data_IF_303544466844
#
_entry.id   IF_303544466844
#
_cell.length_a   1.000
_cell.length_b   1.000
_cell.length_c   1.000
_cell.angle_alpha   90.00
_cell.angle_beta   90.00
_cell.angle_gamma   90.00
#
_symmetry.space_group_name_H-M   'P 1'
#
loop_
_entity.id
_entity.type
_entity.pdbx_description
1 polymer ?
#
# COMPACT_ATOMS: atom_id res chain seq x y z
N UNK A 1 -18.66 -95.52 7.72
CA UNK A 1 -19.02 -94.15 7.07
C UNK A 1 -18.67 -92.97 7.55
N UNK A 2 -17.79 -91.84 6.93
CA UNK A 2 -16.97 -91.06 7.22
C UNK A 2 -17.50 -89.48 7.30
N UNK A 3 -17.87 -88.94 8.65
CA UNK A 3 -18.50 -87.73 8.49
C UNK A 3 -17.78 -86.58 7.71
N UNK A 4 -18.12 -85.50 6.78
CA UNK A 4 -17.86 -84.68 5.97
C UNK A 4 -18.40 -83.23 6.27
N UNK A 5 -17.20 -82.51 7.21
CA UNK A 5 -17.54 -81.03 8.00
C UNK A 5 -17.56 -80.15 6.80
N UNK A 6 -18.34 -79.70 6.04
CA UNK A 6 -18.33 -78.33 5.08
C UNK A 6 -17.93 -77.10 6.10
N UNK A 7 -16.87 -76.73 5.92
CA UNK A 7 -16.26 -75.30 6.74
C UNK A 7 -16.97 -74.45 5.60
N UNK A 8 -17.60 -73.54 6.38
CA UNK A 8 -18.03 -72.07 5.49
C UNK A 8 -17.02 -70.98 5.81
N UNK A 9 -16.70 -70.69 4.89
CA UNK A 9 -15.47 -69.22 4.69
C UNK A 9 -16.62 -67.74 4.36
N UNK A 10 -16.43 -67.54 5.36
CA UNK A 10 -17.71 -66.19 5.47
C UNK A 10 -16.05 -65.33 5.41
N UNK A 11 -16.35 -64.49 3.93
CA UNK A 11 -15.56 -63.02 4.52
C UNK A 11 -15.60 -62.04 5.02
N UNK A 12 -15.43 -61.88 6.30
CA UNK A 12 -15.26 -60.83 7.00
C UNK A 12 -14.68 -59.82 6.32
N UNK A 13 -15.29 -58.50 5.39
CA UNK A 13 -14.92 -57.69 5.12
C UNK A 13 -14.45 -56.50 6.11
N UNK A 14 -13.43 -56.37 6.62
CA UNK A 14 -13.18 -55.36 7.51
C UNK A 14 -13.54 -53.94 6.63
N UNK A 15 -14.51 -52.99 6.91
CA UNK A 15 -14.90 -51.79 6.26
C UNK A 15 -13.40 -51.38 7.54
N UNK A 16 -12.24 -50.80 7.05
CA UNK A 16 -11.87 -49.64 7.61
C UNK A 16 -12.46 -48.35 7.45
N UNK A 17 -13.24 -48.05 9.12
CA UNK A 17 -13.52 -46.60 8.57
C UNK A 17 -12.49 -44.87 8.27
N UNK A 18 -12.96 -45.11 7.24
CA UNK A 18 -12.23 -43.61 6.75
C UNK A 18 -12.37 -42.36 7.52
N UNK A 19 -11.79 -42.14 8.60
CA UNK A 19 -11.87 -41.07 9.04
C UNK A 19 -11.92 -39.82 8.71
N UNK A 20 -13.36 -39.71 8.39
CA UNK A 20 -13.87 -38.33 8.14
C UNK A 20 -13.09 -37.05 8.87
N UNK A 21 -12.03 -36.90 9.90
CA UNK A 21 -11.68 -36.11 10.13
C UNK A 21 -10.61 -35.21 9.31
N UNK A 22 -10.13 -35.82 8.48
CA UNK A 22 -9.07 -35.45 7.14
C UNK A 22 -9.77 -34.68 6.56
N UNK A 23 -10.71 -35.37 5.58
CA UNK A 23 -11.33 -34.40 4.67
C UNK A 23 -11.97 -32.73 5.64
N UNK A 24 -12.64 -32.91 6.61
CA UNK A 24 -13.47 -31.15 6.85
C UNK A 24 -12.16 -30.69 7.31
N UNK A 25 -11.17 -31.14 7.61
CA UNK A 25 -9.67 -30.31 8.09
C UNK A 25 -8.86 -29.78 6.79
N UNK A 26 -9.36 -30.55 5.84
CA UNK A 26 -8.82 -30.35 4.42
C UNK A 26 -9.37 -29.22 3.47
N UNK A 27 -10.55 -29.04 3.89
CA UNK A 27 -11.57 -28.31 3.26
C UNK A 27 -11.58 -26.88 3.86
N UNK A 28 -11.58 -26.85 5.46
CA UNK A 28 -11.47 -26.02 6.31
C UNK A 28 -10.08 -24.77 5.45
N UNK A 29 -8.66 -25.92 5.55
CA UNK A 29 -7.80 -25.25 5.01
C UNK A 29 -7.63 -24.57 3.60
N UNK A 30 -8.58 -24.99 2.87
CA UNK A 30 -9.04 -24.77 1.26
C UNK A 30 -9.83 -23.43 1.59
N UNK A 31 -10.85 -23.27 2.28
CA UNK A 31 -11.43 -21.93 2.27
C UNK A 31 -10.90 -21.24 2.93
N UNK A 32 -9.84 -20.97 4.20
CA UNK A 32 -8.96 -20.21 4.81
C UNK A 32 -8.14 -20.08 3.93
N UNK A 33 -7.61 -20.56 2.88
CA UNK A 33 -6.75 -20.31 1.72
C UNK A 33 -7.70 -19.05 0.76
N UNK A 34 -8.88 -19.61 0.38
CA UNK A 34 -9.36 -18.41 -0.48
C UNK A 34 -10.08 -17.58 0.13
N UNK A 35 -10.38 -17.64 1.70
CA UNK A 35 -10.14 -15.87 2.58
C UNK A 35 -9.16 -15.30 2.11
N UNK A 36 -7.54 -15.96 2.50
CA UNK A 36 -6.69 -15.29 2.45
C UNK A 36 -6.07 -14.69 1.34
N UNK A 37 -6.37 -15.23 -0.17
CA UNK A 37 -6.18 -15.10 -1.31
C UNK A 37 -7.36 -13.71 -1.56
N UNK A 38 -8.73 -13.87 -1.55
CA UNK A 38 -9.61 -12.98 -1.21
C UNK A 38 -8.85 -11.18 -0.39
N UNK A 39 -8.54 -11.53 0.43
CA UNK A 39 -7.81 -10.44 1.34
C UNK A 39 -6.89 -9.85 0.76
N UNK A 40 -6.04 -10.84 -0.21
CA UNK A 40 -4.75 -10.19 -0.39
C UNK A 40 -5.06 -9.54 -2.25
N UNK A 41 -6.02 -9.86 -2.50
CA UNK A 41 -5.97 -9.09 -3.96
C UNK A 41 -7.21 -7.70 -3.62
N UNK A 42 -7.98 -7.66 -2.33
CA UNK A 42 -8.13 -6.54 -2.41
C UNK A 42 -7.31 -5.33 -1.46
N UNK A 43 -6.02 -5.77 -0.68
CA UNK A 43 -5.20 -5.14 -0.06
C UNK A 43 -4.24 -4.81 -1.29
N UNK A 44 -4.10 -5.56 -2.21
CA UNK A 44 -3.29 -5.20 -3.24
C UNK A 44 -3.77 -3.98 -3.68
N UNK A 45 -5.29 -4.70 -4.42
CA UNK A 45 -6.09 -2.88 -5.53
C UNK A 45 -5.71 -1.95 -4.33
N UNK A 46 -6.10 -1.79 -3.17
CA UNK A 46 -6.02 -0.74 -2.53
C UNK A 46 -4.55 -0.20 -2.37
N UNK A 47 -3.79 -0.59 -2.26
CA UNK A 47 -2.05 -0.37 -2.58
C UNK A 47 -1.90 0.55 -4.02
N UNK A 48 -2.75 -0.28 -4.95
CA UNK A 48 -2.28 0.06 -6.19
C UNK A 48 -2.85 1.73 -6.46
N UNK A 49 -4.56 1.80 -5.78
CA UNK A 49 -5.21 2.97 -6.30
C UNK A 49 -4.20 4.18 -5.26
N UNK A 50 -4.10 3.82 -3.84
CA UNK A 50 -3.40 5.22 -3.37
C UNK A 50 -1.94 5.23 -4.00
N UNK A 51 -1.21 4.17 -4.53
CA UNK A 51 -0.09 4.83 -5.43
C UNK A 51 -0.42 5.40 -6.72
N UNK A 52 -1.67 5.44 -7.57
CA UNK A 52 -2.14 5.85 -8.67
C UNK A 52 -2.84 7.53 -7.79
N UNK A 53 -3.24 7.85 -6.75
CA UNK A 53 -3.54 8.55 -6.52
C UNK A 53 -2.20 9.67 -5.80
N UNK A 54 -1.57 9.07 -5.13
CA UNK A 54 -0.24 9.53 -5.27
C UNK A 54 0.70 10.21 -6.00
N UNK A 55 0.53 9.30 -7.36
CA UNK A 55 1.14 9.96 -8.29
C UNK A 55 0.17 11.21 -9.29
N UNK A 56 -1.01 11.24 -8.64
CA UNK A 56 -1.70 12.23 -9.70
C UNK A 56 -1.24 13.46 -8.60
N UNK A 57 -1.33 13.45 -7.33
CA UNK A 57 -0.63 14.05 -6.30
C UNK A 57 1.28 14.61 -6.43
N UNK A 58 1.81 14.01 -6.49
CA UNK A 58 2.70 15.17 -6.62
C UNK A 58 3.40 15.46 -8.02
N UNK A 59 2.17 14.82 -8.86
CA UNK A 59 2.74 15.71 -10.56
C UNK A 59 2.06 17.24 -10.11
N UNK A 60 0.75 16.92 -9.93
CA UNK A 60 0.21 18.07 -9.66
C UNK A 60 0.78 19.50 -8.46
N UNK A 61 0.96 18.70 -7.48
CA UNK A 61 1.82 19.36 -6.30
C UNK A 61 3.12 20.18 -6.51
N UNK A 62 3.55 19.42 -7.44
CA UNK A 62 5.67 19.74 -7.89
C UNK A 62 4.97 21.00 -8.76
N UNK A 63 4.04 20.63 -9.54
CA UNK A 63 4.08 21.99 -10.89
C UNK A 63 3.84 23.14 -9.86
N UNK A 64 2.49 23.07 -8.80
CA UNK A 64 2.68 24.22 -8.25
C UNK A 64 3.77 24.95 -7.20
N UNK A 65 4.68 23.69 -6.39
CA UNK A 65 5.70 24.28 -5.61
C UNK A 65 6.46 24.94 -6.78
N UNK A 66 7.09 24.40 -8.07
CA UNK A 66 7.28 24.37 -8.49
C UNK A 66 7.59 26.38 -9.37
N UNK A 67 5.86 26.34 -9.86
CA UNK A 67 5.53 27.62 -9.98
C UNK A 67 5.74 28.92 -8.62
N UNK A 68 5.70 28.96 -8.02
CA UNK A 68 5.65 29.53 -6.81
C UNK A 68 6.93 30.02 -6.47
N UNK A 69 8.13 28.91 -6.43
CA UNK A 69 9.63 29.45 -6.78
C UNK A 69 9.55 29.94 -7.41
N UNK A 70 9.02 30.03 -9.04
CA UNK A 70 9.81 30.88 -10.24
C UNK A 70 9.10 31.37 -11.04
N UNK A 71 7.50 31.69 -10.87
CA UNK A 71 7.04 32.67 -11.42
C UNK A 71 7.61 34.45 -11.49
N UNK A 72 8.36 34.95 -10.55
CA UNK A 72 9.30 36.25 -10.77
C UNK A 72 10.45 35.78 -11.34
N UNK A 73 11.28 34.86 -11.19
CA UNK A 73 12.22 34.72 -12.06
C UNK A 73 12.28 34.19 -13.39
N UNK A 74 11.20 33.65 -13.81
CA UNK A 74 11.52 32.84 -15.21
C UNK A 74 9.88 33.18 -15.68
N UNK A 75 9.08 34.07 -15.64
CA UNK A 75 7.53 34.05 -16.26
C UNK A 75 7.26 33.57 -17.83
N UNK A 76 8.45 33.95 -18.61
CA UNK A 76 8.23 33.60 -20.00
C UNK A 76 8.40 31.82 -20.04
N UNK A 77 8.85 31.70 -19.49
CA UNK A 77 9.38 30.48 -19.49
C UNK A 77 8.56 29.16 -19.64
N UNK A 78 8.65 27.85 -20.71
CA UNK A 78 7.75 27.11 -21.17
C UNK A 78 6.54 26.38 -20.21
N UNK A 79 7.28 25.73 -19.09
CA UNK A 79 6.92 25.21 -17.56
C UNK A 79 5.53 26.38 -16.94
N UNK A 80 6.14 27.38 -16.67
CA UNK A 80 5.34 28.72 -15.73
C UNK A 80 4.39 28.79 -17.24
N UNK A 81 4.17 29.20 -18.52
CA UNK A 81 2.84 29.58 -19.00
C UNK A 81 2.07 27.81 -19.26
N UNK A 82 2.69 26.88 -19.07
CA UNK A 82 1.88 25.59 -18.99
C UNK A 82 1.45 25.58 -18.24
N UNK A 83 2.02 25.85 -17.15
CA UNK A 83 0.88 25.57 -15.58
C UNK A 83 -0.02 26.69 -15.28
N UNK A 84 0.13 27.54 -15.67
CA UNK A 84 -0.66 29.32 -15.95
C UNK A 84 -1.69 28.64 -16.70
N UNK A 85 -1.59 28.11 -17.63
CA UNK A 85 -2.78 27.66 -18.99
C UNK A 85 -3.60 26.71 -18.33
N UNK A 86 -3.21 25.76 -17.44
CA UNK A 86 -3.57 24.46 -17.11
C UNK A 86 -4.78 24.62 -16.16
N UNK A 87 -5.94 24.68 -16.40
CA UNK A 87 -7.45 24.25 -15.99
C UNK A 87 -7.29 23.65 -14.69
N UNK A 88 -6.62 22.68 -14.26
CA UNK A 88 -6.44 21.76 -13.03
C UNK A 88 -5.47 22.50 -12.44
N UNK A 89 -4.75 23.97 -12.72
CA UNK A 89 -3.52 24.60 -11.51
C UNK A 89 -4.71 25.90 -11.28
N UNK A 90 -5.64 26.55 -12.01
CA UNK A 90 -6.27 27.84 -12.35
C UNK A 90 -6.39 28.03 -10.71
N UNK A 91 -7.33 27.57 -10.10
CA UNK A 91 -7.83 28.28 -8.89
C UNK A 91 -6.54 28.00 -7.41
N UNK A 92 -5.56 26.81 -7.49
CA UNK A 92 -4.22 26.92 -7.08
C UNK A 92 -3.48 27.92 -6.82
N UNK A 93 -3.12 28.36 -8.28
CA UNK A 93 -2.67 29.79 -9.14
C UNK A 93 -3.34 30.70 -8.44
N UNK A 94 -4.44 30.99 -8.67
CA UNK A 94 -4.96 32.23 -8.01
C UNK A 94 -4.71 32.44 -6.10
N UNK A 95 -4.79 30.93 -5.59
CA UNK A 95 -4.67 31.18 -4.20
C UNK A 95 -2.80 31.23 -3.67
N UNK A 96 -1.90 30.84 -5.00
CA UNK A 96 -0.51 31.52 -5.05
C UNK A 96 -0.16 32.64 -5.27
N UNK A 97 -1.27 33.52 -5.85
CA UNK A 97 -0.70 34.79 -6.17
C UNK A 97 -1.56 35.87 -5.30
N UNK A 98 -2.19 35.21 -4.14
CA UNK A 98 -3.45 36.48 -3.15
C UNK A 98 -1.56 36.41 -2.30
N UNK A 99 -2.24 37.38 -1.25
CA UNK A 99 -1.19 38.03 0.25
C UNK A 99 -0.80 36.47 0.70
N UNK A 100 -1.90 35.91 0.94
CA UNK A 100 -1.51 34.06 1.49
C UNK A 100 -0.64 33.12 1.01
N UNK A 101 -0.11 33.98 -0.41
CA UNK A 101 0.65 32.75 -1.39
C UNK A 101 1.49 31.58 -1.02
N UNK A 102 2.42 32.81 0.51
CA UNK A 102 3.27 31.67 0.87
C UNK A 102 2.59 30.41 2.00
N UNK A 103 1.49 30.69 2.59
CA UNK A 103 0.44 29.53 3.16
C UNK A 103 0.52 28.22 2.20
N UNK A 104 0.16 28.66 0.94
CA UNK A 104 -0.67 27.86 0.01
C UNK A 104 0.47 27.21 -0.73
N UNK A 105 1.95 28.16 -0.96
CA UNK A 105 3.13 27.27 -0.79
C UNK A 105 3.80 26.02 -0.01
N UNK A 106 3.46 26.56 1.06
CA UNK A 106 3.74 25.69 2.18
C UNK A 106 2.76 24.78 2.84
N UNK A 107 1.82 24.72 1.85
CA UNK A 107 0.74 23.85 1.85
C UNK A 107 1.17 22.64 0.86
N UNK A 108 1.18 23.10 -0.39
CA UNK A 108 1.10 22.33 -1.63
C UNK A 108 3.15 21.76 -1.64
N UNK A 109 3.61 21.99 -0.92
CA UNK A 109 5.23 21.31 -0.52
C UNK A 109 5.25 19.93 0.49
N UNK A 110 3.67 20.13 1.96
CA UNK A 110 3.34 19.09 2.06
C UNK A 110 2.78 18.03 1.61
N UNK A 111 1.65 18.70 0.94
CA UNK A 111 0.92 17.37 0.13
C UNK A 111 2.04 16.88 -0.88
N UNK A 112 2.89 17.98 -1.67
CA UNK A 112 3.99 16.89 -2.28
C UNK A 112 5.34 15.76 -1.43
N UNK A 113 5.63 16.40 -0.67
CA UNK A 113 5.83 15.51 0.47
C UNK A 113 5.24 13.96 0.97
N UNK A 114 4.09 14.34 1.24
CA UNK A 114 3.11 13.13 1.47
C UNK A 114 2.87 12.35 0.67
N UNK A 115 2.12 12.88 -0.56
CA UNK A 115 2.23 11.89 -1.70
C UNK A 115 3.40 11.63 -2.23
N UNK A 116 4.52 11.46 -2.32
CA UNK A 116 6.15 10.68 -2.01
C UNK A 116 5.85 9.84 -0.71
N UNK A 117 5.77 9.94 0.38
CA UNK A 117 5.61 9.12 1.33
C UNK A 117 4.62 8.29 0.89
N UNK A 118 3.33 7.84 0.71
CA UNK A 118 2.37 7.41 -0.14
C UNK A 118 3.07 6.55 -0.84
N UNK A 119 3.40 7.01 -1.77
CA UNK A 119 4.28 6.26 -3.33
C UNK A 119 5.26 5.29 -2.84
N UNK A 120 5.79 5.71 -2.09
CA UNK A 120 6.90 4.69 -1.54
C UNK A 120 6.25 4.14 -0.78
N UNK A 121 5.25 4.04 0.08
CA UNK A 121 4.50 2.91 1.12
C UNK A 121 4.06 2.19 0.45
N UNK A 122 3.52 2.76 -1.25
CA UNK A 122 1.67 1.70 -1.55
C UNK A 122 3.40 0.79 -2.86
N UNK A 123 4.68 0.92 -2.97
CA UNK A 123 5.46 0.51 -4.02
C UNK A 123 5.28 -1.06 -3.36
N UNK A 124 4.80 -1.77 -3.61
CA UNK A 124 4.72 -3.27 -3.64
C UNK A 124 5.22 -4.22 -4.79
N UNK A 125 5.42 -3.49 -6.16
CA UNK A 125 5.34 -4.12 -7.51
C UNK A 125 6.57 -5.17 -7.14
N UNK A 126 7.83 -4.39 -6.54
CA UNK A 126 8.93 -5.37 -6.18
C UNK A 126 8.65 -6.41 -6.06
N UNK A 127 7.52 -7.16 -5.04
CA UNK A 127 6.86 -8.20 -4.16
C UNK A 127 6.73 -8.72 -5.38
N UNK A 128 5.82 -8.70 -6.31
CA UNK A 128 4.78 -9.44 -7.25
C UNK A 128 5.27 -10.47 -8.01
N UNK A 129 6.65 -10.73 -8.27
CA UNK A 129 7.29 -11.88 -9.12
C UNK A 129 8.43 -12.56 -8.60
N UNK A 130 8.09 -12.47 -6.84
CA UNK A 130 9.40 -13.46 -5.98
C UNK A 130 8.90 -14.73 -5.96
N UNK A 131 9.70 -15.84 -6.36
CA UNK A 131 9.88 -17.23 -6.01
C UNK A 131 9.06 -17.70 -4.47
N UNK A 132 9.03 -17.63 -4.37
CA UNK A 132 8.41 -18.64 -2.63
C UNK A 132 9.51 -18.86 -1.43
N UNK A 133 10.85 -18.66 -1.96
CA UNK A 133 12.40 -19.07 -1.22
C UNK A 133 12.57 -17.39 -1.19
N UNK A 134 12.30 -16.60 -1.74
CA UNK A 134 13.27 -15.24 -1.92
C UNK A 134 12.31 -13.96 -1.11
N UNK A 135 11.17 -14.44 -0.69
CA UNK A 135 9.70 -13.30 -0.11
C UNK A 135 10.25 -12.60 1.35
N UNK A 136 10.69 -13.59 2.20
CA UNK A 136 11.35 -13.48 3.50
C UNK A 136 12.29 -12.36 3.54
N UNK A 137 13.52 -12.22 2.22
CA UNK A 137 14.33 -11.05 2.04
C UNK A 137 13.57 -10.06 1.17
N UNK A 138 12.56 -9.83 0.39
CA UNK A 138 12.32 -8.96 -0.30
C UNK A 138 10.96 -8.70 0.90
N UNK A 139 10.35 -8.96 1.53
CA UNK A 139 9.34 -8.51 2.84
C UNK A 139 10.89 -7.54 3.85
N UNK A 140 11.63 -8.41 4.27
CA UNK A 140 12.91 -7.47 4.81
C UNK A 140 13.24 -6.32 4.36
N UNK A 141 13.52 -6.26 2.72
CA UNK A 141 14.05 -5.16 2.50
C UNK A 141 12.64 -4.10 2.07
N UNK A 142 11.93 -4.49 1.74
CA UNK A 142 10.71 -3.53 1.89
C UNK A 142 10.26 -2.94 2.97
N UNK A 143 10.39 -3.31 4.22
CA UNK A 143 10.27 -2.79 6.02
C UNK A 143 11.14 -1.95 5.87
N UNK A 144 12.57 -2.27 5.31
CA UNK A 144 13.51 -1.12 5.34
C UNK A 144 13.46 0.15 4.86
N UNK A 145 12.98 -0.39 3.25
CA UNK A 145 13.10 1.17 2.58
C UNK A 145 11.81 1.59 3.16
N UNK A 146 10.11 1.61 3.84
CA UNK A 146 9.28 2.48 4.89
C UNK A 146 10.04 2.78 5.64
N UNK A 147 11.30 1.88 6.78
CA UNK A 147 11.42 2.90 7.52
C UNK A 147 12.76 3.98 7.20
N UNK A 148 13.33 3.35 6.50
CA UNK A 148 14.20 4.78 5.62
C UNK A 148 12.88 6.19 4.88
N UNK A 149 12.16 5.93 4.50
CA UNK A 149 11.08 6.96 3.64
C UNK A 149 10.67 7.81 5.70
N UNK A 150 10.30 6.84 6.42
CA UNK A 150 9.99 7.74 8.03
C UNK A 150 11.36 8.30 8.51
N UNK A 151 12.52 8.47 8.22
CA UNK A 151 13.54 9.12 8.64
C UNK A 151 13.24 10.55 8.02
N UNK A 152 12.55 10.78 6.74
CA UNK A 152 12.87 12.29 6.32
C UNK A 152 11.65 13.02 6.45
N UNK A 153 10.68 12.29 7.58
CA UNK A 153 9.79 12.91 8.32
C UNK A 153 10.01 13.55 9.49
N UNK A 154 9.64 14.52 9.62
CA UNK A 154 9.58 14.68 11.67
C UNK A 154 8.97 13.69 12.57
N UNK A 155 9.51 13.15 13.65
CA UNK A 155 9.11 12.09 14.61
C UNK A 155 7.95 13.29 15.08
N UNK A 156 6.11 13.12 15.30
CA UNK A 156 5.42 13.83 15.61
C UNK A 156 5.20 13.14 16.89
N UNK A 157 5.83 12.35 17.48
CA UNK A 157 5.82 12.02 18.85
C UNK A 157 5.82 13.23 20.01
N UNK A 158 5.19 13.82 19.82
CA UNK A 158 4.25 15.11 20.69
C UNK A 158 4.69 14.53 22.26
N UNK A 159 6.00 13.66 22.80
CA UNK A 159 5.65 13.04 24.33
C UNK A 159 5.44 14.14 25.81
N UNK A 160 6.35 15.34 24.88
CA UNK A 160 5.83 16.93 25.83
C UNK A 160 5.08 18.02 24.91
N UNK A 161 4.07 18.03 25.27
CA UNK A 161 3.61 20.03 24.30
C UNK A 161 3.91 20.83 25.34
N UNK A 162 4.58 22.24 24.69
CA UNK A 162 5.39 23.08 25.54
C UNK A 162 4.45 23.81 26.36
N UNK A 163 4.42 23.11 27.57
CA UNK A 163 3.95 23.83 28.85
C UNK A 163 4.08 25.32 28.50
N UNK A 164 2.56 26.01 28.22
CA UNK A 164 2.80 27.73 28.37
C UNK A 164 3.07 27.96 29.68
N UNK A 165 4.69 28.59 30.03
CA UNK A 165 4.63 29.58 30.67
C UNK A 165 4.19 31.24 29.82
N UNK A 166 3.16 31.46 30.23
CA UNK A 166 3.33 33.06 30.51
C UNK A 166 3.44 33.41 31.44
N UNK A 167 4.37 34.12 30.92
CA UNK A 167 4.87 35.71 32.19
C UNK A 167 4.63 36.75 31.59
#
# INVERSE_FOLDING_TARGET
>A
MVASTKAVFTKNEMKIPVSSHSEHAKKKREDELLVLQAKNKVLIDALKSIGNIADEQIKKNFDLVWFARNRSRYPNHAASKRIETSKDHRESISKLRSQDGDFHHGFNSGLLAAARMFKDHADIAHIRNIEKDEIVNVVSSHAKKIEKSKQFFPNLETEKFPEEKCE
#
